data_IF_112989629318
#
_entry.id   IF_112989629318
#
_cell.length_a   1.000
_cell.length_b   1.000
_cell.length_c   1.000
_cell.angle_alpha   90.00
_cell.angle_beta   90.00
_cell.angle_gamma   90.00
#
_symmetry.space_group_name_H-M   'P 1'
#
loop_
_entity.id
_entity.type
_entity.pdbx_description
1 polymer ?
#
# COMPACT_ATOMS: atom_id res chain seq x y z
N UNK A 1 12.68 9.79 21.58
CA UNK A 1 10.62 9.94 21.73
C UNK A 1 10.39 8.55 21.66
N UNK A 2 9.23 7.95 22.44
CA UNK A 2 8.99 6.47 22.48
C UNK A 2 8.59 5.58 21.27
N UNK A 3 8.35 5.86 20.00
CA UNK A 3 8.01 5.32 19.24
C UNK A 3 9.53 4.86 18.08
N UNK A 4 10.85 5.80 18.84
CA UNK A 4 11.95 5.34 18.25
C UNK A 4 12.14 3.66 19.22
N UNK A 5 11.73 3.88 20.40
CA UNK A 5 11.93 2.29 20.93
C UNK A 5 11.14 1.37 20.34
N UNK A 6 9.95 1.58 19.98
CA UNK A 6 8.78 0.82 19.15
C UNK A 6 9.11 0.65 17.76
N UNK A 7 10.06 1.56 17.10
CA UNK A 7 10.09 1.03 15.88
C UNK A 7 11.59 -0.09 16.12
N UNK A 8 11.78 -1.36 16.50
CA UNK A 8 12.42 -2.50 16.40
C UNK A 8 13.16 -2.97 15.14
N UNK A 9 14.45 -2.85 15.60
CA UNK A 9 15.09 -3.61 14.32
C UNK A 9 14.54 -4.86 14.45
N UNK A 10 14.46 -5.38 13.14
CA UNK A 10 14.36 -6.51 13.18
C UNK A 10 15.45 -7.21 12.27
N UNK A 11 16.04 -8.54 12.49
CA UNK A 11 17.32 -9.10 11.90
C UNK A 11 16.50 -10.03 11.49
N UNK A 12 16.91 -10.08 10.46
CA UNK A 12 17.12 -11.78 9.51
C UNK A 12 18.45 -12.05 8.61
N UNK A 13 18.80 -13.66 9.91
CA UNK A 13 20.31 -13.67 8.95
C UNK A 13 19.88 -14.71 7.96
N UNK A 14 20.49 -13.83 6.85
CA UNK A 14 20.42 -14.92 5.65
C UNK A 14 21.86 -16.14 5.16
N UNK A 15 22.29 -16.17 4.64
CA UNK A 15 23.85 -17.38 4.28
C UNK A 15 24.55 -16.90 4.26
N UNK A 16 24.62 -15.39 4.16
CA UNK A 16 25.82 -14.45 3.52
C UNK A 16 26.04 -13.46 4.45
N UNK A 17 24.83 -12.39 4.70
CA UNK A 17 24.60 -11.70 5.86
C UNK A 17 23.62 -11.83 6.73
N UNK A 18 23.59 -10.38 7.89
CA UNK A 18 22.55 -10.35 8.64
C UNK A 18 22.27 -9.24 7.98
N UNK A 19 20.65 -9.02 7.44
CA UNK A 19 19.72 -8.09 7.40
C UNK A 19 19.07 -7.07 8.58
N UNK A 20 19.57 -5.88 8.84
CA UNK A 20 18.84 -5.31 9.72
C UNK A 20 17.54 -4.55 9.50
N UNK A 21 16.45 -4.83 9.65
CA UNK A 21 14.94 -3.86 9.30
C UNK A 21 14.72 -2.97 9.99
N UNK A 22 14.51 -2.00 10.56
CA UNK A 22 13.72 -1.10 11.41
C UNK A 22 11.83 -1.99 10.55
N UNK A 23 11.01 -1.61 11.49
CA UNK A 23 9.46 -1.85 11.18
C UNK A 23 8.47 -0.92 10.39
N UNK A 24 9.13 0.13 10.48
CA UNK A 24 8.80 1.59 9.43
C UNK A 24 10.27 2.43 9.02
N UNK A 25 9.89 2.79 7.92
CA UNK A 25 10.95 3.82 7.46
C UNK A 25 10.55 4.83 7.96
N UNK A 26 12.54 4.93 8.81
CA UNK A 26 12.44 6.06 9.95
C UNK A 26 12.57 7.85 9.57
N UNK A 27 12.38 7.77 8.35
CA UNK A 27 12.38 9.07 7.72
C UNK A 27 10.87 9.48 7.58
N UNK A 28 10.05 8.53 6.56
CA UNK A 28 8.21 8.70 7.12
C UNK A 28 7.74 9.12 8.19
N UNK A 29 7.75 7.87 8.49
CA UNK A 29 7.55 7.81 10.80
C UNK A 29 7.70 8.80 11.12
N UNK A 30 9.08 9.45 11.32
CA UNK A 30 9.64 11.27 11.66
C UNK A 30 8.38 12.05 11.05
N UNK A 31 8.29 11.96 9.86
CA UNK A 31 7.45 12.87 9.09
C UNK A 31 6.28 13.08 9.06
N UNK A 32 5.65 11.68 9.56
CA UNK A 32 4.24 11.56 10.11
C UNK A 32 3.71 11.98 11.45
N UNK A 33 5.03 11.70 12.13
CA UNK A 33 4.08 12.32 13.41
C UNK A 33 4.90 13.49 13.71
N UNK A 34 5.88 14.20 12.94
CA UNK A 34 6.03 15.78 13.35
C UNK A 34 4.90 16.40 12.40
N UNK A 35 4.25 16.01 10.97
CA UNK A 35 3.20 16.46 11.00
C UNK A 35 1.94 16.28 11.61
N UNK A 36 1.64 15.19 12.57
CA UNK A 36 0.34 14.77 13.34
C UNK A 36 0.31 16.01 14.15
N UNK A 37 1.81 16.24 15.19
CA UNK A 37 1.72 17.32 16.10
C UNK A 37 1.27 19.09 15.82
N UNK A 38 1.86 19.37 14.13
CA UNK A 38 1.97 20.64 13.60
C UNK A 38 0.68 20.91 13.15
N UNK A 39 0.42 19.80 12.63
CA UNK A 39 -0.82 20.21 11.69
C UNK A 39 -2.16 19.68 11.96
N UNK A 40 -2.32 19.22 13.18
CA UNK A 40 -3.02 18.70 14.54
C UNK A 40 -4.03 20.01 14.49
N UNK A 41 -5.28 19.96 14.46
CA UNK A 41 -6.38 21.23 14.78
C UNK A 41 -6.90 21.12 16.59
N UNK A 42 -6.12 21.88 17.20
CA UNK A 42 -6.07 22.18 18.82
C UNK A 42 -7.37 23.22 19.46
N UNK A 43 -8.21 23.12 18.22
CA UNK A 43 -9.41 23.95 18.83
C UNK A 43 -10.44 23.76 19.29
N UNK A 44 -10.18 22.12 19.61
CA UNK A 44 -10.97 21.48 20.85
C UNK A 44 -10.29 20.27 21.87
N UNK A 45 -8.87 20.99 21.94
CA UNK A 45 -7.83 19.99 22.62
C UNK A 45 -8.00 18.82 22.34
N UNK A 46 -8.17 18.69 21.55
CA UNK A 46 -7.63 16.97 20.75
C UNK A 46 -6.40 16.50 20.63
N UNK A 47 -5.76 16.03 20.89
CA UNK A 47 -4.42 15.77 20.84
C UNK A 47 -4.80 14.49 19.85
N UNK A 48 -3.38 14.11 18.49
CA UNK A 48 -3.20 13.11 17.96
C UNK A 48 -3.13 11.58 18.41
N UNK A 49 -3.57 11.08 18.15
CA UNK A 49 -3.86 9.94 18.21
C UNK A 49 -2.97 8.61 17.53
N UNK A 50 -2.09 7.92 18.65
CA UNK A 50 -1.23 6.95 17.98
C UNK A 50 -1.65 5.55 18.24
N UNK A 51 -1.86 4.77 17.04
CA UNK A 51 -2.01 3.07 17.71
C UNK A 51 -1.21 2.17 16.87
N UNK A 52 -0.42 1.36 17.82
CA UNK A 52 0.38 0.30 16.81
C UNK A 52 -0.42 -1.02 17.02
N UNK A 53 -0.38 -1.94 15.98
CA UNK A 53 -1.03 -2.94 15.16
C UNK A 53 0.19 -3.76 15.03
N UNK A 54 -0.18 -5.16 14.87
CA UNK A 54 0.94 -6.13 14.51
C UNK A 54 1.44 -5.84 13.08
N UNK A 55 0.34 -5.41 12.29
CA UNK A 55 0.87 -5.47 11.11
C UNK A 55 1.35 -3.78 10.76
N UNK A 56 0.58 -2.69 11.37
CA UNK A 56 1.20 -1.96 10.85
C UNK A 56 0.62 -0.14 12.05
N UNK A 57 1.16 0.73 12.40
CA UNK A 57 1.41 1.84 12.82
C UNK A 57 -0.17 2.85 11.91
N UNK A 58 -0.88 3.47 12.50
CA UNK A 58 -1.95 4.31 12.56
C UNK A 58 -1.81 5.86 13.33
N UNK A 59 -1.63 6.74 12.58
CA UNK A 59 -1.56 8.06 13.30
C UNK A 59 -2.85 8.82 12.47
N UNK A 60 -3.65 9.07 13.97
CA UNK A 60 -4.77 9.97 13.77
C UNK A 60 -4.96 11.19 14.31
N UNK A 61 -5.06 12.55 13.49
CA UNK A 61 -4.81 14.43 13.58
C UNK A 61 -6.35 14.35 13.31
N UNK A 62 -6.57 15.44 14.42
CA UNK A 62 -8.22 16.12 14.46
C UNK A 62 -7.49 17.47 13.43
N UNK A 63 -9.10 17.28 12.70
CA UNK A 63 -9.05 18.72 11.91
C UNK A 63 -9.45 17.88 9.88
N UNK A 64 -9.87 18.64 9.23
CA UNK A 64 -9.16 18.29 7.68
C UNK A 64 -8.34 18.83 7.30
N UNK A 65 -8.22 18.90 5.74
CA UNK A 65 -7.06 19.92 4.97
C UNK A 65 -7.70 21.21 5.40
N UNK A 66 -6.74 22.01 5.29
CA UNK A 66 -6.83 23.72 5.48
C UNK A 66 -8.20 24.13 4.50
N UNK A 67 -8.45 25.05 4.58
CA UNK A 67 -9.53 25.92 3.77
C UNK A 67 -8.61 26.91 2.58
N UNK A 68 -8.81 25.85 1.47
CA UNK A 68 -7.75 26.07 0.28
C UNK A 68 -6.35 25.56 -0.09
N UNK A 69 -6.59 24.49 0.88
CA UNK A 69 -5.44 22.99 0.21
C UNK A 69 -6.18 22.54 0.00
N UNK A 70 -5.77 21.97 -1.37
CA UNK A 70 -6.30 20.44 -2.31
C UNK A 70 -5.79 18.81 -1.71
N UNK A 71 -6.09 18.06 -2.37
CA UNK A 71 -5.75 16.67 -1.98
C UNK A 71 -4.64 16.93 -3.07
N UNK A 72 -4.68 17.31 -4.20
CA UNK A 72 -3.54 17.10 -5.06
C UNK A 72 -2.16 18.09 -4.19
N UNK A 73 -2.70 19.18 -3.98
CA UNK A 73 -1.75 19.99 -3.55
C UNK A 73 -0.92 19.68 -2.52
N UNK A 74 -1.74 19.02 -1.55
CA UNK A 74 -1.29 18.54 -0.07
C UNK A 74 0.27 16.96 -0.67
N UNK A 75 -0.35 16.65 -1.39
CA UNK A 75 0.75 15.49 -2.26
C UNK A 75 2.03 16.26 -3.17
N UNK A 76 1.54 17.35 -3.71
CA UNK A 76 2.55 17.75 -4.63
C UNK A 76 3.91 18.15 -3.09
N UNK A 77 2.85 18.64 -1.97
CA UNK A 77 3.96 19.27 -1.26
C UNK A 77 3.44 20.81 -0.12
N UNK A 78 2.37 21.22 -0.68
CA UNK A 78 2.07 22.69 -0.30
C UNK A 78 1.84 22.20 1.18
N UNK A 79 1.68 23.71 1.76
CA UNK A 79 1.63 23.19 3.04
C UNK A 79 0.83 24.68 3.72
N UNK A 80 -0.19 24.41 4.20
CA UNK A 80 -1.21 25.73 4.89
C UNK A 80 -0.49 26.04 6.77
N UNK A 81 0.21 26.73 7.25
CA UNK A 81 -0.28 26.60 8.53
C UNK A 81 -0.85 27.30 9.27
N UNK A 82 -1.56 25.68 9.81
CA UNK A 82 -2.18 26.74 11.04
C UNK A 82 -2.15 27.11 12.29
N UNK A 83 -1.12 26.81 13.09
CA UNK A 83 -0.58 27.76 14.10
C UNK A 83 0.62 28.13 13.69
N UNK A 84 0.85 29.29 13.58
CA UNK A 84 2.27 29.98 13.58
C UNK A 84 3.55 29.96 14.78
N UNK A 85 2.56 30.19 16.25
CA UNK A 85 3.93 29.66 17.38
C UNK A 85 4.24 28.46 17.42
N UNK A 86 3.39 27.43 17.01
CA UNK A 86 3.98 25.82 17.01
C UNK A 86 5.17 25.86 15.60
N UNK A 87 4.42 26.56 14.46
CA UNK A 87 5.43 26.43 13.42
C UNK A 87 6.68 26.28 13.98
N UNK A 88 6.83 27.59 14.58
CA UNK A 88 7.94 28.18 14.91
C UNK A 88 9.37 27.71 16.07
N UNK A 89 8.53 27.01 17.16
CA UNK A 89 8.72 26.18 18.18
C UNK A 89 9.02 25.04 17.50
N UNK A 90 8.75 24.46 17.13
CA UNK A 90 9.45 23.42 15.58
C UNK A 90 10.73 23.29 14.87
N UNK A 91 10.86 24.90 14.34
CA UNK A 91 12.12 25.15 13.42
C UNK A 91 12.84 25.74 14.19
N UNK A 92 12.31 25.94 15.30
CA UNK A 92 13.51 26.43 16.54
C UNK A 92 14.46 25.21 17.25
N UNK A 93 13.68 24.27 17.46
CA UNK A 93 13.81 22.68 17.65
C UNK A 93 14.78 21.66 16.83
N UNK A 94 15.12 22.70 15.17
CA UNK A 94 15.72 21.93 14.09
C UNK A 94 14.28 20.55 13.87
N UNK A 95 13.39 20.32 14.35
CA UNK A 95 12.27 18.80 13.94
C UNK A 95 11.73 19.81 12.79
N UNK A 96 11.82 20.76 11.72
CA UNK A 96 11.20 20.81 10.68
C UNK A 96 12.26 21.88 9.66
N UNK A 97 12.74 21.44 8.90
CA UNK A 97 13.55 21.94 8.36
C UNK A 97 13.03 22.81 6.59
N UNK A 98 12.41 22.14 6.09
CA UNK A 98 11.83 23.03 4.68
C UNK A 98 9.84 22.44 5.05
N UNK A 99 9.12 23.46 5.32
CA UNK A 99 7.97 23.66 4.71
C UNK A 99 7.63 23.11 3.56
N UNK A 100 6.68 21.97 3.71
CA UNK A 100 6.24 20.91 2.46
C UNK A 100 7.12 19.94 1.90
N UNK A 101 8.56 19.40 2.29
CA UNK A 101 9.37 18.51 2.46
C UNK A 101 8.34 17.48 3.09
N UNK A 102 7.90 17.20 4.00
CA UNK A 102 6.98 16.30 4.95
C UNK A 102 6.47 15.10 4.54
N UNK A 103 5.47 15.94 3.35
CA UNK A 103 4.28 14.77 2.49
C UNK A 103 5.68 13.84 1.69
N UNK A 104 6.36 14.67 0.73
CA UNK A 104 6.83 13.95 -0.34
C UNK A 104 7.98 12.87 0.18
N UNK A 105 8.40 13.16 1.38
CA UNK A 105 9.63 12.02 2.14
C UNK A 105 8.85 10.98 2.57
N UNK A 106 7.20 11.34 2.73
CA UNK A 106 6.19 9.94 3.00
C UNK A 106 6.49 9.02 2.22
N UNK A 107 5.85 9.27 1.11
CA UNK A 107 5.94 9.28 -0.25
C UNK A 107 6.97 8.78 -1.11
N UNK A 108 8.13 9.02 -0.26
CA UNK A 108 9.31 8.20 -0.62
C UNK A 108 8.99 6.72 -0.53
N UNK A 109 8.51 6.02 0.23
CA UNK A 109 8.34 5.20 1.30
C UNK A 109 6.84 4.54 1.47
N UNK A 110 5.94 5.38 0.74
CA UNK A 110 4.56 4.77 1.34
C UNK A 110 3.92 5.02 -0.11
N UNK A 111 2.53 4.78 -0.38
CA UNK A 111 1.66 5.56 -1.36
C UNK A 111 0.96 6.32 -1.17
N UNK A 112 0.03 7.22 -1.57
CA UNK A 112 -0.75 7.87 -1.17
C UNK A 112 -2.50 7.38 -0.58
N UNK A 113 -2.17 5.85 -0.76
CA UNK A 113 -3.52 5.53 -0.17
C UNK A 113 -3.18 5.05 1.30
N UNK A 114 -2.16 5.73 1.88
CA UNK A 114 -1.88 5.47 3.26
C UNK A 114 -2.36 6.54 4.23
N UNK A 115 -2.55 7.67 3.21
CA UNK A 115 -3.29 8.76 3.73
C UNK A 115 -4.87 8.35 3.79
N UNK A 116 -5.88 8.84 5.03
CA UNK A 116 -7.20 8.16 4.42
C UNK A 116 -8.20 10.22 5.63
N UNK A 117 -8.54 10.94 4.18
CA UNK A 117 -9.23 11.78 4.68
C UNK A 117 -11.01 11.75 5.20
N UNK A 118 -11.02 12.35 6.35
CA UNK A 118 -12.62 12.18 6.75
C UNK A 118 -12.70 13.61 6.45
N UNK A 119 -14.08 14.36 6.93
CA UNK A 119 -14.71 15.16 7.26
C UNK A 119 -13.91 16.12 8.59
N UNK A 120 -13.47 15.27 9.61
CA UNK A 120 -13.10 15.95 11.08
C UNK A 120 -11.51 15.11 11.09
N UNK A 121 -10.77 14.54 10.46
CA UNK A 121 -9.45 13.86 10.89
C UNK A 121 -9.26 13.18 9.77
N UNK A 122 -7.85 13.69 10.03
CA UNK A 122 -6.51 12.86 8.90
C UNK A 122 -5.73 11.53 9.43
N UNK A 123 -6.17 10.65 8.94
CA UNK A 123 -5.42 9.18 9.19
C UNK A 123 -4.20 8.69 8.50
N UNK A 124 -3.13 8.79 9.00
CA UNK A 124 -1.94 8.03 8.17
C UNK A 124 -1.81 6.77 8.63
N UNK A 125 -1.77 5.57 7.75
CA UNK A 125 -1.35 4.43 8.11
C UNK A 125 -0.43 4.05 7.71
N UNK A 126 0.87 3.60 8.43
CA UNK A 126 1.98 3.09 7.50
C UNK A 126 2.29 1.78 7.89
N UNK A 127 2.14 0.93 6.96
CA UNK A 127 2.56 -0.78 7.18
C UNK A 127 3.70 -0.51 7.71
N UNK A 128 3.84 -2.48 8.63
CA UNK A 128 5.13 -2.47 8.76
C UNK A 128 5.74 -3.16 7.84
N UNK A 129 7.03 -3.42 7.81
CA UNK A 129 7.77 -3.74 6.39
C UNK A 129 7.57 -5.69 6.70
N UNK A 130 7.36 -6.15 7.37
CA UNK A 130 6.82 -7.48 7.42
C UNK A 130 5.73 -8.02 6.62
N UNK A 131 4.64 -7.21 6.80
CA UNK A 131 3.42 -6.93 5.78
C UNK A 131 3.75 -6.68 4.57
N UNK A 132 4.30 -5.58 4.39
CA UNK A 132 5.41 -5.30 2.88
C UNK A 132 5.77 -6.58 2.28
N UNK A 133 6.32 -6.84 2.96
CA UNK A 133 7.54 -8.39 1.94
C UNK A 133 6.68 -9.44 2.04
N UNK A 134 5.73 -9.50 2.62
CA UNK A 134 4.68 -10.45 2.42
C UNK A 134 3.54 -10.35 1.16
N UNK A 135 3.01 -8.91 1.17
CA UNK A 135 2.15 -8.84 0.03
C UNK A 135 3.24 -8.28 -1.08
N UNK A 136 4.48 -8.39 -1.24
CA UNK A 136 5.18 -8.09 -2.58
C UNK A 136 5.71 -9.32 -2.76
N UNK A 137 5.87 -10.08 -2.42
CA UNK A 137 6.37 -11.95 -2.23
C UNK A 137 4.91 -12.42 -2.76
N UNK A 138 3.91 -12.10 -2.38
CA UNK A 138 2.90 -12.73 -3.12
C UNK A 138 2.25 -12.24 -4.27
N UNK A 139 2.59 -10.80 -4.37
CA UNK A 139 2.03 -9.95 -5.93
C UNK A 139 3.20 -10.47 -7.03
N UNK A 140 4.52 -10.64 -6.47
CA UNK A 140 5.69 -11.27 -7.50
C UNK A 140 5.18 -12.56 -7.92
N UNK A 141 4.68 -13.70 -6.88
CA UNK A 141 4.57 -14.86 -6.90
C UNK A 141 3.09 -14.84 -8.22
N UNK A 142 2.02 -14.44 -7.99
CA UNK A 142 0.79 -13.76 -8.34
C UNK A 142 1.20 -13.40 -9.71
N UNK A 143 2.37 -12.28 -10.14
CA UNK A 143 2.88 -11.77 -11.67
C UNK A 143 3.80 -12.98 -12.16
N UNK A 144 3.97 -14.41 -12.32
CA UNK A 144 5.11 -15.59 -12.43
C UNK A 144 3.84 -16.72 -12.30
N UNK A 145 3.02 -16.75 -12.01
CA UNK A 145 1.60 -18.03 -12.30
C UNK A 145 1.03 -17.17 -13.03
N UNK A 146 0.47 -16.25 -13.10
CA UNK A 146 -0.09 -14.97 -13.91
C UNK A 146 0.71 -15.42 -16.10
N UNK A 147 1.78 -15.33 -15.60
CA UNK A 147 2.52 -15.11 -17.58
C UNK A 147 2.94 -16.73 -17.50
N UNK A 148 2.57 -17.85 -16.37
CA UNK A 148 2.86 -19.40 -16.70
C UNK A 148 1.67 -19.57 -17.87
N UNK A 149 0.25 -18.93 -17.01
CA UNK A 149 -1.09 -19.20 -17.60
C UNK A 149 -1.46 -18.50 -19.34
N UNK A 150 -0.62 -17.53 -19.55
CA UNK A 150 -0.56 -16.73 -20.04
C UNK A 150 -0.27 -17.69 -21.25
N UNK A 151 0.91 -18.37 -21.24
CA UNK A 151 1.86 -18.89 -22.21
C UNK A 151 1.04 -20.32 -22.65
N UNK A 152 0.42 -21.32 -21.80
CA UNK A 152 -0.59 -22.04 -22.12
C UNK A 152 -1.79 -21.93 -22.86
N UNK A 153 -1.96 -20.67 -23.18
CA UNK A 153 -3.08 -20.05 -23.81
C UNK A 153 -3.65 -20.44 -25.69
N UNK A 154 -3.88 -21.50 -26.29
CA UNK A 154 -3.78 -21.43 -27.68
C UNK A 154 -5.81 -21.54 -27.95
N UNK A 155 -6.35 -20.67 -27.82
CA UNK A 155 -7.93 -20.16 -28.16
C UNK A 155 -8.51 -20.37 -26.82
N UNK A 156 -9.58 -21.26 -26.66
CA UNK A 156 -10.47 -20.67 -25.45
C UNK A 156 -10.62 -22.38 -24.84
N UNK A 157 -10.44 -21.74 -23.94
CA UNK A 157 -10.25 -23.45 -23.16
C UNK A 157 -10.79 -23.37 -21.73
N UNK A 158 -11.33 -24.01 -21.29
CA UNK A 158 -12.20 -24.55 -20.07
C UNK A 158 -11.12 -24.51 -18.73
N UNK A 159 -11.51 -23.95 -17.61
CA UNK A 159 -10.64 -24.28 -16.38
C UNK A 159 -9.92 -25.73 -16.12
N UNK A 160 -10.57 -26.62 -16.18
CA UNK A 160 -10.13 -27.92 -16.11
C UNK A 160 -8.73 -28.13 -17.09
N UNK A 161 -8.91 -28.21 -18.76
CA UNK A 161 -7.93 -27.89 -19.49
C UNK A 161 -6.61 -27.02 -18.88
N UNK A 162 -7.02 -25.64 -18.60
CA UNK A 162 -5.80 -24.90 -18.52
C UNK A 162 -5.24 -25.50 -17.23
N UNK A 163 -5.56 -26.24 -16.35
CA UNK A 163 -5.18 -26.72 -15.00
C UNK A 163 -4.45 -27.97 -15.76
N UNK A 164 -5.09 -28.88 -16.45
CA UNK A 164 -3.92 -30.14 -16.91
C UNK A 164 -2.56 -29.48 -17.76
N UNK A 165 -2.82 -28.45 -18.53
CA UNK A 165 -1.86 -28.14 -19.38
C UNK A 165 -0.87 -26.86 -18.58
N UNK A 166 -1.05 -27.09 -17.18
CA UNK A 166 -0.19 -26.55 -16.59
C UNK A 166 0.26 -27.75 -15.33
N UNK A 167 -0.39 -28.99 -15.52
CA UNK A 167 0.13 -29.90 -15.00
C UNK A 167 -0.01 -29.36 -13.61
N UNK A 168 -0.79 -29.17 -13.12
CA UNK A 168 -1.33 -28.79 -11.44
C UNK A 168 -2.44 -29.59 -10.80
N UNK A 169 -2.52 -29.47 -10.03
CA UNK A 169 -3.41 -30.93 -8.86
C UNK A 169 -4.51 -30.13 -8.04
N UNK A 170 -3.99 -29.45 -7.96
CA UNK A 170 -4.84 -28.39 -6.91
C UNK A 170 -5.54 -27.58 -7.59
N UNK A 171 -7.09 -27.46 -7.62
CA UNK A 171 -8.03 -26.79 -8.12
C UNK A 171 -8.33 -25.76 -7.52
N UNK A 172 -8.72 -25.41 -6.47
CA UNK A 172 -8.27 -23.81 -5.65
C UNK A 172 -7.14 -23.20 -5.67
N UNK A 173 -6.17 -24.01 -5.39
CA UNK A 173 -4.59 -23.40 -5.82
C UNK A 173 -4.54 -22.43 -7.19
N UNK A 174 -4.84 -23.25 -8.56
CA UNK A 174 -4.99 -22.97 -9.43
C UNK A 174 -6.24 -21.92 -9.87
N UNK A 175 -6.94 -21.80 -8.92
CA UNK A 175 -7.70 -20.33 -9.49
C UNK A 175 -7.34 -19.57 -8.82
N UNK A 176 -7.10 -19.44 -7.29
CA UNK A 176 -6.19 -18.42 -6.57
C UNK A 176 -5.18 -17.38 -6.80
N UNK A 177 -4.49 -18.23 -7.57
CA UNK A 177 -2.77 -17.90 -7.95
C UNK A 177 -2.91 -17.55 -9.51
N UNK A 178 -3.59 -18.36 -9.89
CA UNK A 178 -3.85 -18.28 -11.75
C UNK A 178 -4.57 -17.32 -12.43
N UNK A 179 -5.44 -18.06 -12.38
CA UNK A 179 -7.13 -18.01 -13.01
C UNK A 179 -7.81 -16.70 -12.41
N UNK A 180 -8.06 -16.16 -11.14
CA UNK A 180 -8.84 -14.74 -10.59
C UNK A 180 -7.57 -13.69 -10.70
N UNK A 181 -6.23 -13.69 -10.21
CA UNK A 181 -5.60 -12.54 -10.93
C UNK A 181 -5.48 -12.40 -12.55
N UNK A 182 -5.18 -12.94 -13.56
CA UNK A 182 -5.12 -12.64 -14.59
C UNK A 182 -6.11 -12.31 -15.03
N UNK A 183 -7.87 -13.13 -14.24
CA UNK A 183 -9.24 -11.79 -14.71
C UNK A 183 -9.42 -10.62 -13.95
N UNK A 184 -8.52 -10.60 -12.71
CA UNK A 184 -9.25 -9.64 -12.49
C UNK A 184 -7.85 -8.27 -12.95
N UNK A 185 -6.57 -8.51 -13.38
CA UNK A 185 -5.86 -8.04 -14.42
C UNK A 185 -6.24 -7.73 -15.82
N UNK A 186 -6.97 -8.39 -16.20
CA UNK A 186 -8.02 -8.22 -17.35
C UNK A 186 -7.31 -8.50 -18.67
N UNK A 187 -6.39 -10.19 -18.26
CA UNK A 187 -5.51 -10.70 -19.24
C UNK A 187 -6.40 -11.63 -20.20
N UNK A 188 -7.23 -12.11 -19.16
CA UNK A 188 -8.26 -13.19 -19.11
C UNK A 188 -9.56 -12.90 -19.22
N UNK A 189 -10.85 -13.04 -20.17
CA UNK A 189 -12.31 -12.82 -20.15
C UNK A 189 -13.12 -14.26 -20.40
N UNK A 190 -14.14 -13.80 -19.66
CA UNK A 190 -14.96 -15.13 -19.27
C UNK A 190 -15.78 -14.82 -21.08
N UNK A 191 -16.13 -16.26 -21.33
CA UNK A 191 -17.39 -16.95 -22.38
C UNK A 191 -18.42 -16.43 -22.15
N UNK A 192 -18.92 -16.46 -21.15
CA UNK A 192 -20.23 -16.25 -20.48
C UNK A 192 -19.94 -15.53 -18.78
N UNK A 193 -19.91 -14.16 -18.94
CA UNK A 193 -20.14 -13.30 -18.52
C UNK A 193 -21.04 -13.30 -17.13
N UNK A 194 -22.04 -13.46 -17.57
CA UNK A 194 -23.51 -13.24 -16.50
C UNK A 194 -23.44 -14.40 -15.70
N UNK A 195 -23.23 -15.42 -15.83
CA UNK A 195 -22.95 -16.75 -15.12
C UNK A 195 -21.52 -17.01 -15.09
N UNK A 196 -20.76 -16.67 -14.25
CA UNK A 196 -19.58 -17.41 -14.47
C UNK A 196 -19.33 -18.37 -13.29
N UNK A 197 -20.42 -18.79 -12.82
CA UNK A 197 -20.19 -20.65 -12.44
C UNK A 197 -20.78 -21.06 -13.19
N UNK A 198 -21.17 -21.00 -14.63
CA UNK A 198 -21.80 -22.09 -15.46
C UNK A 198 -20.82 -23.01 -15.50
N UNK A 199 -21.21 -24.73 -15.61
CA UNK A 199 -20.67 -25.46 -16.16
C UNK A 199 -19.47 -25.50 -17.65
N UNK A 200 -20.49 -24.46 -18.60
CA UNK A 200 -19.83 -24.13 -19.82
C UNK A 200 -18.69 -23.44 -19.82
N UNK A 201 -18.89 -22.98 -19.09
CA UNK A 201 -17.88 -21.49 -18.58
C UNK A 201 -16.42 -22.02 -19.76
N UNK A 202 -15.82 -20.92 -19.95
CA UNK A 202 -14.62 -21.19 -21.24
C UNK A 202 -14.30 -19.22 -20.60
N UNK A 203 -12.64 -19.54 -20.93
CA UNK A 203 -11.81 -18.42 -21.09
C UNK A 203 -11.07 -18.37 -22.08
N UNK A 204 -10.82 -17.11 -22.61
CA UNK A 204 -9.94 -16.65 -23.62
C UNK A 204 -8.72 -14.99 -23.24
N UNK A 205 -7.84 -15.27 -24.07
CA UNK A 205 -6.69 -14.04 -24.30
C UNK A 205 -7.47 -12.78 -24.35
N UNK A 206 -7.95 -11.74 -23.40
CA UNK A 206 -7.98 -10.18 -24.37
C UNK A 206 -6.91 -9.72 -25.22
N UNK A 207 -7.40 -8.65 -25.58
CA UNK A 207 -6.26 -8.18 -26.51
C UNK A 207 -5.21 -7.66 -25.59
N UNK A 208 -5.05 -7.36 -24.71
CA UNK A 208 -4.53 -7.02 -23.11
C UNK A 208 -3.66 -7.93 -23.22
N UNK A 209 -4.31 -9.30 -22.68
CA UNK A 209 -3.42 -10.73 -22.57
C UNK A 209 -2.20 -10.85 -23.81
N UNK A 210 -2.95 -10.93 -24.88
CA UNK A 210 -2.30 -11.16 -26.43
C UNK A 210 -1.10 -10.31 -26.46
N UNK A 211 -0.97 -9.47 -25.94
CA UNK A 211 0.10 -8.15 -26.00
C UNK A 211 1.20 -8.36 -24.95
N UNK A 212 0.94 -8.89 -24.35
CA UNK A 212 1.60 -9.67 -22.88
C UNK A 212 2.31 -11.14 -23.11
N UNK A 213 2.12 -11.58 -23.80
CA UNK A 213 2.32 -13.00 -23.95
C UNK A 213 4.07 -13.35 -25.20
#
# INVERSE_FOLDING_TARGET
>A
MKLNLENRTLAKITPKERKEQRLWNAIALREAVINAFVHNDYTKEVAPKFEIFDDRLEITSYGSLPEGLSKEEFFEGYSIIRNKELMRIFKDLDLVEQLGSGIPRILQAYTQDCFHFSENFLRVTLPSTESVTQTQQDTQQDTQQVKELLKVFKGTHSRGELQEMLGLSDRENFRQKYLQPAIEAGLIALTIPDKPTSRNQKYYLTEKGKKTQ
#
